data_IF_503347757883
#
_entry.id   IF_503347757883
#
_cell.length_a   1.000
_cell.length_b   1.000
_cell.length_c   1.000
_cell.angle_alpha   90.00
_cell.angle_beta   90.00
_cell.angle_gamma   90.00
#
_symmetry.space_group_name_H-M   'P 1'
#
loop_
_entity.id
_entity.type
_entity.pdbx_description
1 polymer ?
#
# COMPACT_ATOMS: atom_id res chain seq x y z
N UNK A 1 11.19 -9.47 -44.49
CA UNK A 1 10.34 -10.31 -42.82
C UNK A 1 9.61 -9.34 -42.04
N UNK A 2 8.17 -9.52 -42.46
CA UNK A 2 7.44 -8.39 -41.42
C UNK A 2 6.97 -9.06 -40.23
N UNK A 3 7.56 -8.93 -38.83
CA UNK A 3 7.41 -8.66 -37.85
C UNK A 3 6.32 -8.35 -37.28
N UNK A 4 5.08 -9.20 -37.02
CA UNK A 4 3.86 -9.05 -36.58
C UNK A 4 4.22 -9.14 -34.90
N UNK A 5 3.84 -8.08 -34.38
CA UNK A 5 3.87 -8.12 -33.55
C UNK A 5 2.10 -8.34 -32.22
N UNK A 6 2.19 -8.96 -31.80
CA UNK A 6 0.72 -9.36 -31.58
C UNK A 6 0.60 -8.33 -30.52
N UNK A 7 -0.43 -7.48 -30.31
CA UNK A 7 -1.08 -6.64 -29.48
C UNK A 7 -1.64 -7.18 -28.11
N UNK A 8 -0.63 -6.63 -26.94
CA UNK A 8 -0.75 -6.90 -25.42
C UNK A 8 0.00 -6.44 -25.18
N UNK A 9 0.68 -5.17 -24.84
CA UNK A 9 1.18 -4.30 -23.17
C UNK A 9 0.16 -3.31 -23.22
N UNK A 10 -0.46 -3.67 -22.73
CA UNK A 10 -1.78 -2.58 -21.88
C UNK A 10 -1.20 -2.55 -20.55
N UNK A 11 -0.22 -2.84 -20.02
CA UNK A 11 0.86 -2.29 -18.59
C UNK A 11 0.42 -1.54 -18.25
N UNK A 12 0.07 -0.56 -19.13
CA UNK A 12 0.05 1.39 -18.67
C UNK A 12 -1.56 1.46 -18.43
N UNK A 13 -2.60 1.02 -18.76
CA UNK A 13 -4.27 1.22 -18.31
C UNK A 13 -4.46 1.46 -16.73
N UNK A 14 -3.69 0.25 -16.31
CA UNK A 14 -4.39 -0.50 -14.86
C UNK A 14 -3.41 0.86 -13.40
N UNK A 15 -2.95 1.66 -14.01
CA UNK A 15 -2.25 3.06 -12.97
C UNK A 15 -3.31 4.14 -12.95
N UNK A 16 -3.79 4.31 -14.26
CA UNK A 16 -4.97 5.61 -14.23
C UNK A 16 -6.18 5.28 -13.56
N UNK A 17 -6.37 3.86 -13.65
CA UNK A 17 -7.70 3.57 -12.77
C UNK A 17 -7.96 3.44 -11.43
N UNK A 18 -6.61 3.07 -10.99
CA UNK A 18 -6.27 3.23 -9.70
C UNK A 18 -6.45 4.08 -8.89
N UNK A 19 -5.55 5.57 -8.95
CA UNK A 19 -5.72 6.79 -8.70
C UNK A 19 -7.30 7.25 -9.22
N UNK A 20 -7.64 7.28 -10.44
CA UNK A 20 -9.28 8.23 -10.09
C UNK A 20 -10.47 7.28 -9.24
N UNK A 21 -9.87 6.29 -8.62
CA UNK A 21 -10.69 5.04 -7.56
C UNK A 21 -10.08 5.59 -6.09
N UNK A 22 -8.83 5.93 -6.32
CA UNK A 22 -8.57 6.34 -4.93
C UNK A 22 -8.84 8.03 -4.72
N UNK A 23 -9.07 8.61 -5.35
CA UNK A 23 -9.60 9.94 -5.46
C UNK A 23 -11.01 10.67 -4.74
N UNK A 24 -12.51 9.38 -5.20
CA UNK A 24 -13.34 9.55 -4.65
C UNK A 24 -13.34 8.46 -3.22
N UNK A 25 -12.68 8.06 -2.57
CA UNK A 25 -12.51 7.62 -1.40
C UNK A 25 -11.23 8.15 -0.55
N UNK A 26 -10.62 9.05 -0.42
CA UNK A 26 -9.39 9.52 -0.55
C UNK A 26 -10.07 9.93 1.51
N UNK A 27 -11.22 10.50 1.48
CA UNK A 27 -11.76 10.63 3.07
C UNK A 27 -11.62 9.18 3.74
N UNK A 28 -12.09 8.17 2.97
CA UNK A 28 -11.90 6.88 4.08
C UNK A 28 -10.93 6.65 4.34
N UNK A 29 -10.14 6.46 3.32
CA UNK A 29 -8.15 6.28 3.59
C UNK A 29 -7.91 7.16 4.73
N UNK A 30 -8.16 8.67 4.42
CA UNK A 30 -7.54 8.88 5.66
C UNK A 30 -8.34 8.91 6.88
N UNK A 31 -8.98 8.47 6.96
CA UNK A 31 -9.95 8.58 8.03
C UNK A 31 -9.47 6.60 8.95
N UNK A 32 -9.72 5.44 7.50
CA UNK A 32 -8.90 4.46 8.02
C UNK A 32 -7.41 4.13 8.91
N UNK A 33 -6.91 5.46 7.94
CA UNK A 33 -5.42 5.51 8.57
C UNK A 33 -5.00 6.13 9.82
N UNK A 34 -6.12 7.10 9.86
CA UNK A 34 -5.96 7.60 11.20
C UNK A 34 -6.34 6.83 12.76
N UNK A 35 -7.47 5.95 12.45
CA UNK A 35 -7.86 5.24 13.17
C UNK A 35 -7.20 3.96 13.46
N UNK A 36 -6.00 3.96 12.38
CA UNK A 36 -4.81 2.48 12.46
C UNK A 36 -3.73 3.13 13.41
N UNK A 37 -3.74 4.75 13.21
CA UNK A 37 -2.54 4.95 14.58
C UNK A 37 -3.16 5.42 15.82
N UNK A 38 -4.14 5.82 15.64
CA UNK A 38 -4.90 5.53 17.36
C UNK A 38 -5.29 6.62 17.52
N UNK A 39 -5.54 8.13 15.93
CA UNK A 39 -6.07 9.57 16.66
C UNK A 39 -7.24 9.77 16.10
N UNK A 40 -8.01 10.50 17.39
CA UNK A 40 -9.47 10.62 17.09
C UNK A 40 -9.11 11.58 16.30
N UNK A 41 -10.82 11.88 15.54
CA UNK A 41 -11.15 12.67 14.49
C UNK A 41 -11.16 14.40 14.76
N UNK A 42 -10.78 14.68 16.13
CA UNK A 42 -10.74 15.97 16.38
C UNK A 42 -9.30 15.69 16.39
N UNK A 43 -8.51 15.04 16.59
CA UNK A 43 -6.76 15.29 16.72
C UNK A 43 -6.59 15.20 14.90
N UNK A 44 -7.05 14.77 14.50
CA UNK A 44 -7.03 14.46 12.66
C UNK A 44 -7.53 16.04 11.98
N UNK A 45 -8.49 16.93 12.43
CA UNK A 45 -9.19 17.73 12.04
C UNK A 45 -8.15 18.88 12.13
N UNK A 46 -7.13 19.07 13.24
CA UNK A 46 -6.53 19.75 13.63
C UNK A 46 -4.92 19.72 12.49
N UNK A 47 -4.87 18.72 11.93
CA UNK A 47 -3.63 18.37 11.14
C UNK A 47 -3.97 18.51 9.59
N UNK A 48 -2.93 18.88 9.07
CA UNK A 48 -2.87 19.55 7.31
C UNK A 48 -2.83 17.96 7.09
N UNK A 49 -3.76 18.08 5.64
CA UNK A 49 -3.85 16.73 4.95
C UNK A 49 -2.55 16.22 4.52
N UNK A 50 -1.73 17.22 4.07
CA UNK A 50 0.10 16.95 3.65
C UNK A 50 1.09 16.14 4.80
N UNK A 51 0.55 17.25 5.94
CA UNK A 51 1.42 16.42 7.33
C UNK A 51 0.60 15.06 8.01
N UNK A 52 -0.73 14.76 7.38
CA UNK A 52 -1.01 13.94 8.07
C UNK A 52 -0.55 12.46 7.08
N UNK A 53 -0.38 12.95 6.00
CA UNK A 53 0.20 11.73 4.57
C UNK A 53 1.54 11.50 5.45
N UNK A 54 2.37 12.46 5.37
CA UNK A 54 3.44 12.00 6.12
C UNK A 54 4.11 11.22 7.24
N UNK A 55 3.31 11.75 8.30
CA UNK A 55 2.67 10.80 9.24
C UNK A 55 2.55 9.72 9.15
N UNK A 56 1.62 8.77 8.39
CA UNK A 56 1.09 7.83 8.16
C UNK A 56 2.08 7.19 7.37
N UNK A 57 3.17 7.93 7.11
CA UNK A 57 4.07 7.38 5.71
C UNK A 57 5.15 7.02 7.32
N UNK A 58 5.71 7.67 8.35
CA UNK A 58 6.57 7.57 9.05
C UNK A 58 5.97 6.29 9.96
N UNK A 59 4.63 6.27 10.28
CA UNK A 59 3.95 5.40 11.03
C UNK A 59 3.50 3.74 10.23
N UNK A 60 3.40 4.03 9.05
CA UNK A 60 3.06 2.71 8.41
C UNK A 60 4.14 2.53 7.28
N UNK A 61 5.03 2.70 6.82
CA UNK A 61 5.39 2.82 6.01
C UNK A 61 6.76 1.84 5.77
N UNK A 62 7.26 1.24 7.38
CA UNK A 62 8.24 -0.12 7.72
C UNK A 62 7.27 -1.61 7.60
N UNK A 63 6.20 -1.47 6.93
CA UNK A 63 5.53 -2.23 6.26
C UNK A 63 5.56 -2.99 5.35
N UNK A 64 5.65 -1.79 4.10
CA UNK A 64 6.42 -2.76 2.97
C UNK A 64 8.08 -2.72 3.51
N UNK A 65 8.66 -1.99 4.32
CA UNK A 65 10.19 -2.62 4.08
C UNK A 65 9.91 -3.88 5.12
N UNK A 66 8.36 -4.73 5.44
CA UNK A 66 8.82 -5.75 5.78
C UNK A 66 8.68 -6.66 4.58
N UNK A 67 9.49 -6.51 3.33
CA UNK A 67 10.15 -7.46 2.61
C UNK A 67 11.05 -8.11 3.53
N UNK A 68 11.16 -8.44 4.98
CA UNK A 68 11.54 -9.13 5.88
C UNK A 68 10.61 -9.95 5.87
N UNK A 69 9.65 -10.00 5.59
CA UNK A 69 8.71 -11.68 6.00
C UNK A 69 10.07 -12.83 5.65
N UNK A 70 10.93 -13.47 6.82
CA UNK A 70 11.72 -13.94 6.92
C UNK A 70 11.23 -15.25 6.10
N UNK A 71 11.65 -15.19 4.68
CA UNK A 71 11.68 -16.45 3.54
C UNK A 71 11.80 -17.86 4.73
N UNK A 72 10.87 -18.81 5.03
CA UNK A 72 10.83 -19.65 5.84
C UNK A 72 12.19 -20.77 5.34
N UNK A 73 13.36 -20.77 6.34
CA UNK A 73 14.38 -21.77 5.67
C UNK A 73 13.25 -22.86 5.85
N UNK A 74 14.63 -24.00 5.13
CA UNK A 74 14.48 -25.41 5.17
C UNK A 74 14.21 -25.83 6.68
N UNK A 75 14.95 -25.51 7.60
CA UNK A 75 15.22 -25.90 8.75
C UNK A 75 13.45 -25.99 9.58
N UNK A 76 13.37 -24.31 9.53
CA UNK A 76 12.22 -24.42 9.67
C UNK A 76 10.65 -24.94 9.20
N UNK A 77 10.97 -24.90 7.35
CA UNK A 77 9.89 -26.37 7.09
C UNK A 77 9.69 -27.84 7.73
N UNK A 78 11.42 -28.20 7.80
CA UNK A 78 11.32 -29.71 8.55
C UNK A 78 10.98 -29.61 10.12
N UNK A 79 10.72 -28.45 11.04
CA UNK A 79 9.97 -28.34 12.16
C UNK A 79 8.68 -28.45 12.32
N UNK A 80 8.21 -27.56 11.62
CA UNK A 80 6.96 -27.34 10.85
C UNK A 80 6.04 -29.46 10.79
N UNK A 81 7.12 -29.81 9.86
CA UNK A 81 6.78 -31.12 9.36
C UNK A 81 6.90 -32.56 10.57
N UNK A 82 7.79 -32.16 11.06
CA UNK A 82 8.21 -33.13 12.19
C UNK A 82 7.30 -33.57 12.82
#
# INVERSE_FOLDING_TARGET
>A
MVFFVPGKLEVNQSKKQSDEQLSDRLDLVLISNAKRIGISLQELNELRVRDFIEMVDIHCGDIENSKNTNQATQEDIDKLLA
#
